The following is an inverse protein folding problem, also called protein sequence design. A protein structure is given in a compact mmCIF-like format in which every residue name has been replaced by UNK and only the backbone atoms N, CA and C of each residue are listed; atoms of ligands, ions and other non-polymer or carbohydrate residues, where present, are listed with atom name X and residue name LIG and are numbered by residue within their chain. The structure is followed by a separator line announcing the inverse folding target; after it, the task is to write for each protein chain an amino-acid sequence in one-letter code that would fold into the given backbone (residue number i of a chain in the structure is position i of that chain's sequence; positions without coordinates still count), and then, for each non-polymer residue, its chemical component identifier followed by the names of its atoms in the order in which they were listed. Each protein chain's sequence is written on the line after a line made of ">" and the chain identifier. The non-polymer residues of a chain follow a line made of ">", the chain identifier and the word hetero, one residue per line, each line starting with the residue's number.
data_IF_944269388387
#
_entry.id   IF_944269388387
#
_cell.length_a   1.000
_cell.length_b   1.000
_cell.length_c   1.000
_cell.angle_alpha   90.00
_cell.angle_beta   90.00
_cell.angle_gamma   90.00
#
_symmetry.space_group_name_H-M   'P 1'
#
loop_
_entity.id
_entity.type
_entity.pdbx_description
1 polymer ?
#
# COMPACT_ATOMS: atom_id res chain seq x y z
N UNK A 1 -53.45 -11.91 17.57
CA UNK A 1 -52.52 -12.37 17.24
C UNK A 1 -51.95 -12.55 15.77
N UNK A 2 -51.12 -10.71 16.10
CA UNK A 2 -50.86 -10.83 14.25
C UNK A 2 -50.12 -10.87 13.86
N UNK A 3 -49.38 -11.20 12.39
CA UNK A 3 -48.12 -11.25 11.58
C UNK A 3 -48.18 -10.19 11.11
N UNK A 4 -46.59 -9.57 12.39
CA UNK A 4 -45.93 -8.73 11.16
C UNK A 4 -44.07 -9.17 11.64
N UNK A 5 -43.81 -9.01 10.23
CA UNK A 5 -42.28 -9.04 10.66
C UNK A 5 -42.07 -9.42 8.94
N UNK A 6 -41.76 -9.23 8.18
CA UNK A 6 -41.01 -7.86 7.66
C UNK A 6 -39.73 -8.27 6.58
N UNK A 7 -39.61 -8.52 5.60
CA UNK A 7 -38.96 -8.51 4.35
C UNK A 7 -37.53 -8.02 4.88
N UNK A 8 -36.46 -8.89 5.16
CA UNK A 8 -35.21 -8.41 5.39
C UNK A 8 -34.64 -8.70 3.99
N UNK A 9 -34.35 -7.52 3.76
CA UNK A 9 -33.57 -7.11 1.84
C UNK A 9 -32.37 -7.58 2.17
N UNK A 10 -32.76 -8.90 0.51
CA UNK A 10 -31.20 -8.85 0.31
C UNK A 10 -30.39 -8.15 -0.25
N UNK A 11 -29.40 -7.58 0.24
CA UNK A 11 -28.44 -6.63 0.02
C UNK A 11 -27.66 -7.08 -1.20
N UNK A 12 -28.21 -7.26 -2.57
CA UNK A 12 -27.38 -7.80 -4.01
C UNK A 12 -26.95 -6.23 -3.94
N UNK A 13 -25.73 -5.84 -3.83
CA UNK A 13 -24.90 -4.87 -4.88
C UNK A 13 -23.54 -5.49 -5.72
N UNK A 14 -23.56 -4.90 -6.72
CA UNK A 14 -22.22 -4.77 -7.41
C UNK A 14 -21.10 -5.91 -7.63
N UNK A 15 -21.27 -6.75 -8.99
CA UNK A 15 -19.81 -7.41 -9.51
C UNK A 15 -18.78 -5.76 -9.92
N UNK A 16 -17.96 -5.34 -8.79
CA UNK A 16 -17.27 -4.37 -9.36
C UNK A 16 -16.65 -5.06 -10.60
N UNK A 17 -17.14 -4.41 -11.95
CA UNK A 17 -15.91 -4.62 -13.11
C UNK A 17 -14.55 -4.73 -12.93
N UNK A 18 -13.96 -5.63 -13.28
CA UNK A 18 -12.54 -5.24 -13.79
C UNK A 18 -12.53 -4.36 -14.93
N UNK A 19 -12.41 -3.29 -14.91
CA UNK A 19 -12.63 -2.40 -16.15
C UNK A 19 -10.97 -2.75 -16.41
N UNK A 20 -11.01 -3.50 -17.62
CA UNK A 20 -9.86 -3.76 -18.60
C UNK A 20 -9.52 -2.48 -19.15
N UNK A 21 -8.58 -1.66 -18.47
CA UNK A 21 -7.99 -0.59 -19.21
C UNK A 21 -6.36 -1.14 -19.66
N UNK A 22 -6.20 -1.36 -20.74
CA UNK A 22 -5.34 -1.63 -22.06
C UNK A 22 -3.98 -1.43 -21.05
N UNK A 23 -3.17 -2.08 -21.12
CA UNK A 23 -2.11 -2.45 -20.98
C UNK A 23 -0.83 -1.80 -19.96
N UNK A 24 -1.54 -1.73 -18.82
CA UNK A 24 -0.76 -0.81 -17.32
C UNK A 24 -0.32 -2.45 -16.95
N UNK A 25 1.34 -2.44 -17.05
CA UNK A 25 1.74 -3.74 -16.63
C UNK A 25 1.53 -3.33 -14.91
N UNK A 26 0.69 -4.70 -14.10
CA UNK A 26 0.00 -4.31 -12.87
C UNK A 26 1.88 -3.92 -12.01
N UNK A 27 1.55 -2.85 -11.42
CA UNK A 27 2.92 -2.38 -10.44
C UNK A 27 2.33 -2.81 -9.59
N UNK A 28 3.27 -3.65 -8.99
CA UNK A 28 2.95 -4.66 -7.90
C UNK A 28 3.24 -4.15 -7.10
N UNK A 29 2.62 -3.79 -5.71
CA UNK A 29 2.81 -2.37 -4.43
C UNK A 29 2.95 -3.46 -3.55
N UNK A 30 4.41 -2.82 -3.27
CA UNK A 30 4.61 -3.72 -1.94
C UNK A 30 4.40 -2.54 -0.79
N UNK A 31 4.48 -2.79 0.69
CA UNK A 31 4.41 -1.99 1.35
C UNK A 31 6.14 -2.76 2.20
N UNK A 32 7.11 -2.34 2.93
CA UNK A 32 8.49 -2.49 3.39
C UNK A 32 8.30 -1.63 5.02
N UNK A 33 8.76 -1.13 5.12
CA UNK A 33 9.66 -0.52 6.15
C UNK A 33 9.09 0.81 7.13
N UNK A 34 8.90 0.10 8.44
CA UNK A 34 7.21 1.30 8.57
C UNK A 34 8.65 2.38 9.61
N UNK A 35 7.95 3.40 9.44
CA UNK A 35 7.90 4.75 9.52
C UNK A 35 7.46 5.79 10.66
N UNK A 36 6.62 4.92 11.09
CA UNK A 36 6.40 5.76 12.39
C UNK A 36 7.05 5.74 13.49
N UNK A 37 7.59 7.05 14.18
CA UNK A 37 7.45 7.39 15.24
C UNK A 37 6.89 6.60 16.70
N UNK A 38 6.92 5.72 17.08
CA UNK A 38 6.33 5.17 18.58
C UNK A 38 6.47 6.05 19.11
N UNK A 39 7.95 6.39 19.77
CA UNK A 39 8.36 7.65 20.99
C UNK A 39 7.93 9.37 20.84
N UNK A 40 7.03 9.47 19.80
CA UNK A 40 6.90 10.49 19.48
C UNK A 40 6.16 11.33 20.86
N UNK A 41 5.36 10.75 21.28
CA UNK A 41 4.66 11.44 22.48
C UNK A 41 4.92 10.81 23.56
N UNK A 42 6.40 10.94 24.10
CA UNK A 42 7.06 10.84 24.60
C UNK A 42 8.46 11.58 24.98
N UNK A 43 8.61 12.39 23.47
CA UNK A 43 9.24 13.42 23.15
C UNK A 43 10.60 12.28 22.46
N UNK A 44 10.16 11.05 22.43
CA UNK A 44 11.73 10.18 21.80
C UNK A 44 11.28 10.47 20.31
N UNK A 45 12.27 9.65 19.98
CA UNK A 45 12.49 8.93 18.43
C UNK A 45 12.79 7.68 18.27
N UNK A 46 11.94 6.54 18.14
CA UNK A 46 11.79 5.07 18.47
C UNK A 46 11.09 4.30 16.73
N UNK A 47 11.46 3.93 15.87
CA UNK A 47 10.88 2.98 14.74
C UNK A 47 10.94 1.78 15.19
N UNK A 48 9.44 1.16 14.76
CA UNK A 48 9.87 -0.42 15.49
C UNK A 48 10.17 -1.23 14.50
N UNK A 49 10.80 -0.83 13.19
CA UNK A 49 11.80 -1.26 12.35
C UNK A 49 11.20 -2.46 10.92
N UNK A 50 9.99 -2.97 11.44
CA UNK A 50 9.56 -3.42 10.17
C UNK A 50 10.33 -3.73 8.82
N UNK A 51 10.80 -4.60 8.74
CA UNK A 51 11.27 -4.96 7.12
C UNK A 51 10.35 -5.04 6.13
N UNK A 52 9.42 -5.85 6.33
CA UNK A 52 7.96 -6.09 5.52
C UNK A 52 6.30 -5.96 6.00
N UNK A 53 5.80 -4.97 5.39
CA UNK A 53 4.55 -5.55 5.53
C UNK A 53 3.65 -6.46 5.54
N UNK A 54 3.19 -6.84 7.08
CA UNK A 54 2.92 -8.20 7.45
C UNK A 54 1.14 -7.57 7.61
N UNK A 55 -0.19 -7.99 6.94
CA UNK A 55 -1.62 -7.61 7.09
C UNK A 55 -2.13 -8.62 8.03
N UNK A 56 -2.51 -7.96 9.50
CA UNK A 56 -3.48 -8.77 10.48
C UNK A 56 -4.08 -9.43 10.00
N UNK A 57 -5.09 -9.26 8.72
CA UNK A 57 -6.19 -9.78 8.66
C UNK A 57 -6.40 -9.83 7.23
N UNK A 58 -7.88 -11.09 6.73
CA UNK A 58 -8.27 -11.19 5.04
C UNK A 58 -7.78 -10.28 4.42
N UNK A 59 -7.89 -10.37 3.08
CA UNK A 59 -8.31 -9.30 1.98
C UNK A 59 -9.35 -8.66 2.27
N UNK A 60 -9.85 -7.66 2.10
CA UNK A 60 -11.17 -6.69 2.03
C UNK A 60 -11.51 -6.81 3.09
N UNK A 61 -11.08 -6.65 4.13
CA UNK A 61 -11.45 -6.65 6.10
C UNK A 61 -10.12 -5.00 6.43
N UNK A 62 -10.50 -4.48 7.30
CA UNK A 62 -9.94 -3.33 7.92
C UNK A 62 -8.76 -3.55 8.20
N UNK A 63 -8.58 -4.93 8.84
CA UNK A 63 -7.56 -5.21 9.46
C UNK A 63 -6.21 -6.17 8.39
N UNK A 64 -6.75 -5.96 7.29
CA UNK A 64 -5.64 -6.46 5.87
C UNK A 64 -5.07 -5.04 5.63
N UNK A 65 -5.44 -3.73 6.14
CA UNK A 65 -4.41 -2.50 6.59
C UNK A 65 -3.94 -2.04 7.12
N UNK A 66 -3.27 -3.07 8.40
CA UNK A 66 -2.82 -3.09 9.50
C UNK A 66 -1.87 -4.01 9.68
N UNK A 67 -0.44 -3.21 10.39
CA UNK A 67 0.47 -4.37 10.07
C UNK A 67 0.45 -5.23 11.64
N UNK A 68 0.98 -6.46 11.24
CA UNK A 68 0.61 -7.50 11.99
C UNK A 68 1.87 -7.24 13.45
N UNK A 69 2.74 -6.89 13.14
CA UNK A 69 3.99 -6.54 14.04
C UNK A 69 4.03 -5.00 14.52
N UNK A 70 3.95 -3.76 14.11
CA UNK A 70 3.96 -2.82 14.64
C UNK A 70 2.22 -2.32 15.05
N UNK A 71 1.18 -2.52 14.34
CA UNK A 71 0.39 -2.19 14.56
C UNK A 71 -0.07 -1.05 13.88
N UNK A 72 0.56 -0.62 12.91
CA UNK A 72 0.56 0.56 12.42
C UNK A 72 -0.08 0.52 10.71
N UNK A 73 -1.03 1.55 10.65
CA UNK A 73 -1.37 1.45 9.23
C UNK A 73 -0.75 1.22 7.68
N UNK A 74 -0.77 0.85 7.29
CA UNK A 74 0.15 0.34 5.63
C UNK A 74 0.61 1.63 5.57
N UNK A 75 -0.09 2.99 5.16
CA UNK A 75 0.34 4.25 5.12
C UNK A 75 1.41 4.93 6.12
N UNK A 76 1.96 4.01 6.96
CA UNK A 76 2.63 4.28 7.60
C UNK A 76 4.36 3.35 7.30
N UNK A 77 4.13 2.53 5.85
CA UNK A 77 5.29 1.69 5.65
C UNK A 77 5.33 2.24 4.23
N UNK A 78 6.70 2.17 3.92
CA UNK A 78 7.24 2.94 2.90
C UNK A 78 6.90 2.30 1.52
N UNK A 79 6.07 2.75 0.79
CA UNK A 79 5.67 2.29 -0.42
C UNK A 79 6.39 1.69 -1.41
N UNK A 80 6.65 0.69 -1.87
CA UNK A 80 7.70 0.44 -3.13
C UNK A 80 6.63 -0.32 -4.03
N UNK A 81 6.92 0.67 -5.26
CA UNK A 81 5.87 0.11 -6.83
C UNK A 81 7.40 -0.55 -7.49
N UNK A 82 7.24 -1.74 -7.85
CA UNK A 82 8.08 -2.63 -8.52
C UNK A 82 7.81 -2.39 -10.01
N UNK A 83 8.52 -1.38 -10.76
CA UNK A 83 7.91 -1.15 -12.26
C UNK A 83 9.39 -1.93 -12.34
N UNK A 84 8.98 -2.85 -13.44
CA UNK A 84 10.44 -3.47 -14.21
C UNK A 84 10.88 -2.34 -15.37
N UNK A 85 11.45 -1.22 -14.59
CA UNK A 85 12.31 -0.27 -15.53
C UNK A 85 13.53 0.38 -14.85
N UNK A 86 14.04 -0.26 -14.50
CA UNK A 86 15.27 -0.15 -14.49
C UNK A 86 16.29 -0.06 -15.60
N UNK A 87 15.52 1.39 -16.37
CA UNK A 87 16.64 1.47 -17.82
C UNK A 87 16.58 3.09 -17.48
N UNK A 88 17.35 3.41 -16.44
CA UNK A 88 18.07 4.82 -16.46
C UNK A 88 19.61 4.48 -16.40
N UNK A 89 19.74 3.69 -17.47
CA UNK A 89 21.48 4.10 -18.36
C UNK A 89 21.91 4.98 -18.10
N UNK A 90 22.04 5.98 -17.14
CA UNK A 90 22.43 7.38 -17.66
C UNK A 90 23.99 6.73 -17.90
N UNK A 91 24.31 6.96 -19.41
CA UNK A 91 25.70 6.83 -20.07
C UNK A 91 25.79 8.54 -19.14
N UNK A 92 26.70 8.14 -18.87
CA UNK A 92 27.54 9.63 -18.56
C UNK A 92 28.68 10.19 -19.82
N UNK A 93 27.46 10.46 -20.84
CA UNK A 93 28.64 10.58 -21.98
C UNK A 93 28.77 12.26 -21.93
N UNK A 94 30.69 12.44 -21.03
CA UNK A 94 30.91 13.08 -21.07
C UNK A 94 30.84 14.55 -21.63
N UNK A 95 30.47 15.58 -20.68
CA UNK A 95 30.29 16.77 -21.13
C UNK A 95 31.84 17.45 -21.42
N UNK A 96 32.33 17.36 -22.33
CA UNK A 96 33.54 17.42 -22.79
C UNK A 96 33.28 18.25 -24.07
N UNK A 97 33.62 19.45 -23.86
CA UNK A 97 33.67 21.20 -25.03
C UNK A 97 33.63 22.39 -24.05
N UNK A 98 34.64 23.15 -23.50
CA UNK A 98 35.22 23.85 -24.38
C UNK A 98 35.12 25.16 -25.40
N UNK A 99 35.00 26.38 -25.24
CA UNK A 99 35.11 27.56 -25.57
C UNK A 99 33.34 27.91 -26.58
N UNK A 100 33.03 29.33 -26.39
CA UNK A 100 33.42 30.37 -26.40
C UNK A 100 33.12 31.62 -25.77
#
# INVERSE_FOLDING_TARGET
>A
MGLQQGLKKTYANGSVTPSTRSGQKEKVVTYKECMRNHAANIGGYAVDGCTEFMASGAEGTPAAFVCAACNCHRSFHKRVVESDADSDSCDCSSISTASR
#
